data_IF_230415142924
#
_entry.id   IF_230415142924
#
_cell.length_a   1.000
_cell.length_b   1.000
_cell.length_c   1.000
_cell.angle_alpha   90.00
_cell.angle_beta   90.00
_cell.angle_gamma   90.00
#
_symmetry.space_group_name_H-M   'P 1'
#
loop_
_entity.id
_entity.type
_entity.pdbx_description
1 polymer ?
#
# COMPACT_ATOMS: atom_id res chain seq x y z
N UNK A 1 -19.68 -14.92 -9.71
CA UNK A 1 -19.94 -14.53 -8.00
C UNK A 1 -20.25 -13.05 -8.05
N UNK A 2 -21.11 -12.34 -7.15
CA UNK A 2 -21.38 -11.84 -6.08
C UNK A 2 -20.05 -10.87 -5.24
N UNK A 3 -19.81 -9.93 -5.25
CA UNK A 3 -18.59 -9.51 -4.35
C UNK A 3 -19.95 -8.83 -3.08
N UNK A 4 -19.84 -9.37 -1.99
CA UNK A 4 -19.86 -8.32 -1.07
C UNK A 4 -19.66 -6.96 -1.05
N UNK A 5 -20.70 -5.96 -0.99
CA UNK A 5 -20.50 -4.71 -0.93
C UNK A 5 -19.51 -4.15 0.54
N UNK A 6 -18.88 -3.68 0.35
CA UNK A 6 -18.75 -2.70 1.85
C UNK A 6 -19.32 -1.17 1.40
N UNK A 7 -20.52 -0.96 0.49
CA UNK A 7 -20.95 0.28 0.06
C UNK A 7 -22.31 0.22 -0.10
N UNK A 8 -22.91 -0.59 0.29
CA UNK A 8 -24.14 -1.15 0.55
C UNK A 8 -25.04 0.02 0.93
N UNK A 9 -26.43 0.98 -0.22
CA UNK A 9 -26.80 1.62 0.39
C UNK A 9 -26.22 3.50 0.41
N UNK A 10 -25.24 3.12 0.19
CA UNK A 10 -24.52 4.45 0.40
C UNK A 10 -23.94 5.07 -1.07
N UNK A 11 -24.96 6.16 -1.67
CA UNK A 11 -24.64 6.96 -2.56
C UNK A 11 -23.56 8.30 -2.48
N UNK A 12 -22.30 8.33 -3.07
CA UNK A 12 -21.99 9.51 -2.99
C UNK A 12 -20.30 9.29 -1.76
N UNK A 13 -20.26 8.39 -0.56
CA UNK A 13 -19.58 7.91 -0.15
C UNK A 13 -18.65 6.91 -1.03
N UNK A 14 -18.12 7.76 -1.69
CA UNK A 14 -16.49 6.90 -2.83
C UNK A 14 -14.87 7.53 -2.19
N UNK A 15 -15.29 7.26 -0.84
CA UNK A 15 -14.74 8.24 0.33
C UNK A 15 -13.03 7.44 0.87
N UNK A 16 -12.62 6.37 0.55
CA UNK A 16 -11.61 5.53 0.52
C UNK A 16 -11.30 4.82 -0.25
N UNK A 17 -10.81 5.21 -1.88
CA UNK A 17 -10.03 4.71 -2.67
C UNK A 17 -9.07 4.22 -2.22
N UNK A 18 -8.20 4.73 -1.77
CA UNK A 18 -6.40 4.49 -1.40
C UNK A 18 -5.98 4.30 0.12
N UNK A 19 -5.78 2.73 0.13
CA UNK A 19 -5.73 2.80 1.63
C UNK A 19 -4.49 3.45 2.16
N UNK A 20 -3.93 4.16 1.21
CA UNK A 20 -2.77 4.88 1.86
C UNK A 20 -3.68 6.24 2.43
N UNK A 21 -4.98 6.86 1.94
CA UNK A 21 -5.90 7.80 2.76
C UNK A 21 -6.19 7.55 4.00
N UNK A 22 -7.08 6.13 3.79
CA UNK A 22 -7.40 5.48 5.07
C UNK A 22 -6.32 5.55 6.39
N UNK A 23 -4.68 4.76 5.81
CA UNK A 23 -3.62 4.91 7.17
C UNK A 23 -3.29 6.15 7.63
N UNK A 24 -3.08 7.19 6.98
CA UNK A 24 -2.69 8.57 7.55
C UNK A 24 -4.08 9.21 8.04
N UNK A 25 -5.28 8.51 7.67
CA UNK A 25 -6.80 9.07 8.62
C UNK A 25 -7.08 8.61 9.89
N UNK A 26 -7.08 6.87 9.75
CA UNK A 26 -6.81 6.42 11.11
C UNK A 26 -5.81 6.74 12.14
N UNK A 27 -4.43 6.74 11.76
CA UNK A 27 -3.67 7.24 12.22
C UNK A 27 -3.32 8.61 12.86
N UNK A 28 -4.08 9.79 12.54
CA UNK A 28 -4.80 11.23 12.99
C UNK A 28 -5.33 10.81 13.99
N UNK A 29 -6.63 10.28 13.75
CA UNK A 29 -7.48 9.99 14.30
C UNK A 29 -6.99 9.50 15.94
N UNK A 30 -6.10 8.15 15.81
CA UNK A 30 -5.22 7.43 17.06
C UNK A 30 -4.54 8.22 17.64
N UNK A 31 -3.85 9.55 16.81
CA UNK A 31 -3.13 10.62 17.81
C UNK A 31 -3.79 11.61 17.49
N UNK A 32 -5.06 12.08 17.24
CA UNK A 32 -5.96 12.98 18.39
C UNK A 32 -5.37 14.45 17.66
N UNK A 33 -5.05 14.35 16.12
CA UNK A 33 -4.68 15.08 15.30
C UNK A 33 -5.81 15.35 14.44
N UNK A 34 -5.54 16.86 13.75
CA UNK A 34 -6.37 17.22 12.67
C UNK A 34 -6.79 16.96 11.52
N UNK A 35 -7.48 15.55 11.30
CA UNK A 35 -7.83 15.08 10.11
C UNK A 35 -7.92 15.90 9.13
N UNK A 36 -8.64 17.18 8.85
CA UNK A 36 -8.49 17.50 7.61
C UNK A 36 -7.76 18.46 7.01
N UNK A 37 -7.00 18.68 8.75
CA UNK A 37 -5.40 19.52 8.07
C UNK A 37 -4.49 18.58 7.89
N UNK A 38 -4.40 17.06 8.01
CA UNK A 38 -3.56 16.04 7.51
C UNK A 38 -4.33 15.78 6.33
N UNK A 39 -5.29 15.75 5.88
CA UNK A 39 -5.56 15.39 4.28
C UNK A 39 -5.44 16.29 3.53
N UNK A 40 -5.65 17.67 3.47
CA UNK A 40 -5.30 18.35 2.76
C UNK A 40 -3.79 18.79 2.85
N UNK A 41 -3.06 18.66 3.63
CA UNK A 41 -1.50 18.77 3.79
C UNK A 41 -1.06 17.74 2.75
N UNK A 42 -1.64 16.37 2.93
CA UNK A 42 -1.15 15.40 2.01
C UNK A 42 -1.44 15.75 0.47
N UNK A 43 -2.42 15.87 0.17
CA UNK A 43 -3.02 15.93 -1.39
C UNK A 43 -2.02 17.27 -1.61
N UNK A 44 -1.94 18.40 -1.26
CA UNK A 44 -0.64 19.14 -1.43
C UNK A 44 0.48 18.56 -1.98
N UNK A 45 0.82 17.79 -1.15
CA UNK A 45 2.03 16.81 -1.32
C UNK A 45 1.73 16.25 -2.73
N UNK A 46 0.66 15.75 -2.42
CA UNK A 46 0.91 14.53 -3.88
C UNK A 46 0.50 15.13 -5.35
N UNK A 47 -0.23 16.62 -5.13
CA UNK A 47 0.05 17.55 -6.11
C UNK A 47 1.75 18.28 -6.47
N UNK A 48 2.38 18.01 -5.65
CA UNK A 48 3.86 18.65 -5.50
C UNK A 48 4.72 17.37 -5.46
N UNK A 49 4.61 16.22 -6.05
CA UNK A 49 5.43 15.10 -6.41
C UNK A 49 6.38 15.60 -7.83
N UNK A 50 7.40 15.61 -7.72
CA UNK A 50 8.58 15.96 -8.13
C UNK A 50 8.78 15.16 -9.81
N UNK A 51 10.05 15.28 -10.41
CA UNK A 51 10.33 14.89 -11.75
C UNK A 51 10.96 13.20 -11.04
N UNK A 52 11.67 12.96 -10.33
CA UNK A 52 11.94 11.92 -9.59
C UNK A 52 11.17 11.06 -8.96
N UNK A 53 9.63 11.16 -8.73
CA UNK A 53 8.55 10.50 -8.10
C UNK A 53 7.47 10.20 -9.04
N UNK A 54 7.72 10.64 -10.73
CA UNK A 54 6.89 10.64 -12.30
C UNK A 54 6.59 9.59 -12.14
N UNK A 55 6.81 8.55 -11.96
CA UNK A 55 6.35 7.10 -11.85
C UNK A 55 5.17 6.87 -10.81
N UNK A 56 5.38 7.90 -9.45
CA UNK A 56 3.94 7.34 -9.04
C UNK A 56 2.56 8.43 -9.33
N UNK A 57 3.15 9.24 -10.01
CA UNK A 57 1.77 10.54 -10.52
C UNK A 57 1.02 9.46 -11.77
N UNK A 58 2.03 8.51 -12.68
CA UNK A 58 1.37 7.86 -13.49
C UNK A 58 0.44 6.52 -13.03
N UNK A 59 0.75 6.42 -11.67
CA UNK A 59 0.31 5.48 -10.67
C UNK A 59 -0.89 5.70 -9.69
N UNK A 60 -1.13 7.01 -9.58
CA UNK A 60 -2.43 7.79 -8.57
C UNK A 60 -3.84 6.52 -8.85
N UNK A 61 -3.99 6.35 -10.34
CA UNK A 61 -5.58 5.71 -10.68
C UNK A 61 -5.46 4.85 -10.06
N UNK A 62 -4.22 4.13 -9.81
CA UNK A 62 -4.40 2.61 -9.34
C UNK A 62 -4.12 2.45 -7.72
N UNK A 63 -3.20 3.29 -7.26
CA UNK A 63 -3.52 3.97 -5.92
C UNK A 63 -4.57 4.08 -5.28
N UNK A 64 -5.47 4.86 -6.13
CA UNK A 64 -7.03 5.03 -5.45
C UNK A 64 -7.00 6.54 -5.05
N UNK A 65 -6.10 7.20 -5.91
CA UNK A 65 -6.46 8.43 -5.65
C UNK A 65 -7.37 9.42 -7.16
N UNK A 66 -7.03 9.25 -8.03
CA UNK A 66 -7.53 9.83 -9.24
C UNK A 66 -9.59 9.53 -9.09
N UNK A 67 -10.35 10.41 -9.11
CA UNK A 67 -11.40 10.50 -8.79
C UNK A 67 -12.29 11.13 -9.67
N UNK A 68 -12.77 10.11 -11.07
CA UNK A 68 -13.33 10.72 -12.41
C UNK A 68 -14.47 11.83 -12.26
N UNK A 69 -14.91 11.58 -11.20
CA UNK A 69 -16.28 12.05 -10.54
C UNK A 69 -16.39 12.07 -8.82
N UNK A 70 -15.20 11.73 -7.84
CA UNK A 70 -15.70 12.02 -6.53
C UNK A 70 -15.46 13.00 -5.75
N UNK A 71 -16.51 13.38 -4.69
CA UNK A 71 -16.40 14.82 -3.78
C UNK A 71 -15.10 14.26 -2.72
N UNK A 72 -14.69 15.07 -2.02
CA UNK A 72 -13.61 14.94 -0.93
C UNK A 72 -14.54 13.65 0.25
N UNK A 73 -13.20 12.86 0.78
CA UNK A 73 -13.69 11.95 1.63
C UNK A 73 -14.03 12.52 2.76
N UNK A 74 -15.19 12.05 3.51
CA UNK A 74 -16.19 11.81 4.32
C UNK A 74 -15.27 11.91 5.85
N UNK A 75 -14.39 12.51 6.33
CA UNK A 75 -13.26 12.54 7.18
C UNK A 75 -14.08 12.03 8.53
N UNK A 76 -15.75 11.55 8.48
CA UNK A 76 -16.27 11.30 9.69
C UNK A 76 -16.60 9.44 9.70
N UNK A 77 -16.15 9.01 8.11
CA UNK A 77 -16.48 7.71 8.27
C UNK A 77 -15.06 6.93 8.33
N UNK A 78 -13.93 7.52 8.88
CA UNK A 78 -12.91 7.12 8.77
C UNK A 78 -12.70 5.97 9.89
N UNK A 79 -13.68 5.81 11.30
CA UNK A 79 -13.40 4.62 12.18
C UNK A 79 -14.39 3.62 11.70
N UNK A 80 -15.63 3.93 10.81
CA UNK A 80 -16.66 2.78 10.72
C UNK A 80 -16.11 2.30 8.96
N UNK A 81 -15.02 2.72 8.62
CA UNK A 81 -14.32 1.68 7.56
C UNK A 81 -13.26 0.73 7.58
N UNK A 82 -12.50 1.25 8.78
CA UNK A 82 -11.39 0.94 9.48
C UNK A 82 -12.10 -0.52 10.19
N UNK A 83 -12.94 -0.20 10.94
CA UNK A 83 -13.37 -1.03 11.40
C UNK A 83 -14.38 -2.39 10.68
N UNK A 84 -14.83 -1.67 9.40
CA UNK A 84 -15.84 -2.73 8.21
C UNK A 84 -14.58 -3.92 7.81
N UNK A 85 -13.15 -2.90 7.50
CA UNK A 85 -12.18 -3.61 6.84
C UNK A 85 -11.65 -4.85 8.20
N UNK A 86 -11.67 -4.56 8.90
CA UNK A 86 -10.83 -5.00 10.17
C UNK A 86 -9.45 -4.50 10.04
N UNK A 87 -9.29 -3.45 10.22
CA UNK A 87 -8.21 -2.60 10.95
C UNK A 87 -7.86 -3.01 11.96
N UNK A 88 -6.93 -3.22 12.43
CA UNK A 88 -6.41 -3.13 13.92
C UNK A 88 -5.79 -1.86 14.16
N UNK A 89 -5.94 -0.69 14.72
CA UNK A 89 -5.42 0.29 15.00
C UNK A 89 -4.10 0.09 15.73
N UNK A 90 -3.90 -0.76 16.60
CA UNK A 90 -2.54 -0.40 17.17
C UNK A 90 -1.55 -0.97 16.28
N UNK A 91 -1.93 -1.83 15.56
CA UNK A 91 -0.94 -2.47 14.34
C UNK A 91 -0.64 -1.48 13.77
N UNK A 92 -1.84 -0.74 13.30
CA UNK A 92 -2.13 0.49 12.22
C UNK A 92 -0.70 1.30 12.74
N UNK A 93 -0.45 1.75 14.05
CA UNK A 93 0.45 2.88 14.53
C UNK A 93 1.81 2.53 14.25
N UNK A 94 2.12 0.57 14.71
CA UNK A 94 3.26 0.24 14.78
C UNK A 94 3.68 0.56 13.29
N UNK A 95 3.14 0.17 12.33
CA UNK A 95 3.21 0.41 10.58
C UNK A 95 3.59 1.92 10.26
N UNK A 96 2.51 2.63 10.56
CA UNK A 96 2.91 4.01 10.27
C UNK A 96 4.18 4.79 10.95
N UNK A 97 4.24 4.27 11.94
CA UNK A 97 5.55 4.80 12.88
C UNK A 97 6.81 4.40 12.44
N UNK A 98 7.18 3.17 11.89
CA UNK A 98 8.12 2.70 10.93
C UNK A 98 8.25 3.45 9.90
N UNK A 99 7.02 3.53 8.99
CA UNK A 99 7.34 4.89 7.61
C UNK A 99 7.24 6.04 8.26
N UNK A 100 6.96 6.66 9.32
CA UNK A 100 7.76 8.15 10.00
C UNK A 100 9.31 7.87 10.15
N UNK A 101 9.26 7.00 10.97
CA UNK A 101 11.04 6.55 11.30
C UNK A 101 11.78 7.08 10.01
N UNK A 102 11.47 6.04 9.01
CA UNK A 102 12.58 5.75 7.54
C UNK A 102 12.45 7.18 6.66
N UNK A 103 11.35 7.85 7.15
CA UNK A 103 10.79 8.72 6.54
C UNK A 103 11.96 10.38 6.91
N UNK A 104 12.51 9.44 7.99
CA UNK A 104 13.05 10.92 9.31
C UNK A 104 12.18 12.07 9.50
N UNK A 105 10.81 11.80 10.10
CA UNK A 105 9.99 12.46 10.28
C UNK A 105 10.15 12.90 11.92
N UNK A 106 9.71 14.50 12.10
CA UNK A 106 10.34 14.91 12.99
C UNK A 106 8.84 15.04 14.02
N UNK A 107 7.70 15.07 13.63
CA UNK A 107 6.51 15.06 14.32
C UNK A 107 5.02 13.76 13.42
N UNK A 108 4.08 14.09 14.64
CA UNK A 108 3.06 12.88 14.09
C UNK A 108 2.56 13.19 12.94
N UNK A 109 2.48 14.69 13.08
CA UNK A 109 2.17 15.90 11.76
C UNK A 109 2.67 15.20 10.53
N UNK A 110 4.16 14.83 10.58
CA UNK A 110 4.56 14.22 9.23
C UNK A 110 4.29 13.06 8.33
N UNK A 111 3.59 12.41 8.83
CA UNK A 111 2.44 11.49 8.39
C UNK A 111 1.89 12.04 7.17
N UNK A 112 1.45 13.20 6.97
CA UNK A 112 0.94 13.81 5.85
C UNK A 112 2.02 14.01 4.67
N UNK A 113 3.05 13.95 5.09
CA UNK A 113 3.99 13.51 4.15
C UNK A 113 4.85 12.46 3.47
N UNK A 114 4.28 11.48 3.52
CA UNK A 114 4.19 10.11 3.22
C UNK A 114 3.51 9.78 2.38
N UNK A 115 4.26 9.19 1.48
CA UNK A 115 4.52 8.84 -0.30
C UNK A 115 2.86 8.16 -0.30
N UNK A 116 2.70 8.46 -1.64
CA UNK A 116 1.27 7.93 -2.15
C UNK A 116 1.28 6.18 -1.94
N UNK A 117 2.51 5.69 -1.52
CA UNK A 117 2.35 3.82 -1.96
C UNK A 117 2.64 3.61 -0.24
N UNK A 118 1.93 2.28 0.23
CA UNK A 118 2.02 2.07 1.14
C UNK A 118 3.73 1.18 1.34
N UNK A 119 4.28 1.19 2.60
CA UNK A 119 5.44 0.62 2.99
C UNK A 119 5.15 -0.64 3.58
N UNK A 120 6.26 -1.52 3.69
CA UNK A 120 6.18 -2.93 3.67
C UNK A 120 5.80 -3.15 4.96
N UNK A 121 6.11 -3.07 6.33
CA UNK A 121 4.77 -3.17 7.56
C UNK A 121 3.47 -2.57 7.09
N UNK A 122 3.17 -0.88 6.07
CA UNK A 122 2.13 -1.12 6.47
C UNK A 122 0.96 -2.14 5.73
N UNK A 123 1.65 -2.15 4.15
CA UNK A 123 1.29 -3.88 3.13
C UNK A 123 0.59 -4.89 4.09
N UNK A 124 1.68 -5.17 4.87
CA UNK A 124 1.28 -6.41 6.15
C UNK A 124 0.13 -6.16 7.18
N UNK A 125 0.01 -4.77 7.47
CA UNK A 125 -1.59 -4.95 8.21
C UNK A 125 -2.47 -4.64 7.47
N UNK A 126 -2.13 -3.81 6.09
CA UNK A 126 -3.63 -4.00 4.82
C UNK A 126 -3.84 -5.13 4.52
N UNK A 127 -3.06 -6.04 4.59
CA UNK A 127 -3.35 -7.98 3.86
C UNK A 127 -4.13 -8.54 5.23
N UNK A 128 -3.39 -8.34 6.50
CA UNK A 128 -4.21 -8.88 7.43
C UNK A 128 -5.64 -8.10 7.87
N UNK A 129 -6.03 -7.34 7.59
CA UNK A 129 -7.19 -7.02 7.66
C UNK A 129 -8.18 -7.32 6.63
N UNK A 130 -7.83 -7.31 5.36
CA UNK A 130 -8.23 -7.84 4.15
C UNK A 130 -8.72 -9.48 4.54
N UNK A 131 -7.57 -9.57 4.84
CA UNK A 131 -7.72 -11.59 5.11
C UNK A 131 -8.87 -11.44 6.43
N UNK A 132 -8.96 -10.81 7.24
CA UNK A 132 -9.88 -10.93 8.19
C UNK A 132 -11.28 -10.47 8.07
N UNK A 133 -11.66 -9.15 7.10
CA UNK A 133 -12.83 -9.00 6.78
C UNK A 133 -13.79 -9.67 6.14
N UNK A 134 -14.88 -9.95 6.53
CA UNK A 134 -16.09 -10.65 6.10
C UNK A 134 -16.50 -9.78 4.85
N UNK A 135 -16.42 -8.54 4.79
CA UNK A 135 -16.94 -7.66 3.74
C UNK A 135 -15.82 -7.89 2.65
N UNK A 136 -14.59 -7.71 2.52
CA UNK A 136 -13.51 -7.81 1.63
C UNK A 136 -13.35 -8.89 0.85
N UNK A 137 -13.14 -10.12 1.75
CA UNK A 137 -13.04 -11.09 1.28
C UNK A 137 -11.75 -11.56 -0.01
N UNK A 138 -10.49 -11.50 0.51
CA UNK A 138 -9.36 -11.46 -0.43
C UNK A 138 -9.19 -12.55 -1.28
N UNK A 139 -9.75 -14.16 -1.48
CA UNK A 139 -9.40 -14.67 -2.51
C UNK A 139 -10.63 -14.24 -3.16
N UNK A 140 -12.21 -13.77 -2.92
CA UNK A 140 -12.82 -13.88 -4.00
C UNK A 140 -12.78 -12.52 -5.18
N UNK A 141 -11.99 -11.75 -4.08
CA UNK A 141 -11.46 -9.79 -4.74
C UNK A 141 -10.25 -10.68 -5.47
N UNK A 142 -9.31 -11.32 -5.50
CA UNK A 142 -8.36 -11.36 -7.00
C UNK A 142 -9.38 -12.25 -7.75
N UNK A 143 -9.74 -13.36 -7.74
CA UNK A 143 -10.84 -14.04 -8.52
C UNK A 143 -11.78 -12.92 -9.61
N UNK A 144 -12.18 -12.23 -9.19
CA UNK A 144 -13.16 -11.44 -9.53
C UNK A 144 -12.55 -10.87 -10.45
N UNK A 145 -11.14 -9.93 -10.38
CA UNK A 145 -10.67 -9.60 -12.08
C UNK A 145 -9.90 -10.62 -12.89
N UNK A 146 -10.14 -11.93 -12.17
CA UNK A 146 -10.03 -12.80 -13.84
C UNK A 146 -11.43 -13.16 -14.47
N UNK A 147 -12.49 -12.35 -14.19
CA UNK A 147 -13.98 -12.14 -14.57
C UNK A 147 -14.24 -11.19 -15.07
N UNK A 148 -14.64 -11.28 -16.75
CA UNK A 148 -14.75 -10.00 -17.73
C UNK A 148 -15.67 -10.07 -17.53
N UNK A 149 -16.84 -10.58 -16.89
CA UNK A 149 -18.47 -10.39 -17.11
C UNK A 149 -18.99 -9.79 -15.42
N UNK A 150 -19.77 -8.37 -15.57
CA UNK A 150 -20.48 -8.38 -14.12
C UNK A 150 -21.80 -9.11 -14.14
N UNK A 151 -22.12 -9.75 -12.92
CA UNK A 151 -22.82 -10.78 -12.86
C UNK A 151 -24.26 -10.20 -12.54
N UNK A 152 -25.14 -11.12 -13.47
CA UNK A 152 -26.58 -10.94 -14.27
C UNK A 152 -27.64 -9.59 -13.30
N UNK A 153 -27.51 -10.31 -11.57
CA UNK A 153 -28.08 -9.91 -10.37
C UNK A 153 -27.32 -8.71 -9.81
N UNK A 154 -26.63 -8.01 -9.84
CA UNK A 154 -25.64 -7.18 -9.52
C UNK A 154 -26.28 -5.13 -10.25
N UNK A 155 -26.41 -4.55 -9.36
CA UNK A 155 -26.45 -3.21 -9.59
C UNK A 155 -24.81 -3.06 -10.38
N UNK A 156 -24.95 -2.85 -11.74
CA UNK A 156 -23.19 -2.67 -12.52
C UNK A 156 -22.99 -1.21 -11.90
N UNK A 157 -23.31 0.02 -11.37
CA UNK A 157 -22.57 0.85 -11.10
C UNK A 157 -22.16 0.61 -10.00
N UNK A 158 -22.74 0.28 -8.57
CA UNK A 158 -22.37 -0.42 -7.08
C UNK A 158 -21.04 -1.50 -7.35
N UNK A 159 -21.44 -2.66 -8.99
CA UNK A 159 -20.39 -3.24 -8.83
C UNK A 159 -18.87 -2.33 -9.48
N UNK A 160 -19.19 -1.49 -9.83
CA UNK A 160 -18.07 -0.74 -10.68
C UNK A 160 -17.07 -0.26 -9.54
N UNK A 161 -17.84 0.84 -8.98
CA UNK A 161 -17.50 1.15 -7.59
C UNK A 161 -16.59 0.11 -6.67
N UNK A 162 -17.45 -0.89 -6.69
CA UNK A 162 -17.09 -2.27 -5.13
C UNK A 162 -15.40 -2.41 -6.30
N UNK A 163 -15.84 -3.07 -7.49
CA UNK A 163 -14.38 -3.69 -8.53
C UNK A 163 -13.14 -2.25 -8.21
N UNK A 164 -13.47 -0.82 -8.59
CA UNK A 164 -12.61 0.25 -8.52
C UNK A 164 -11.61 0.47 -6.65
N UNK A 165 -12.53 0.14 -5.84
CA UNK A 165 -12.24 -0.20 -4.73
C UNK A 165 -11.47 -1.20 -4.56
N UNK A 166 -11.62 -2.29 -5.05
CA UNK A 166 -10.50 -3.60 -4.08
C UNK A 166 -9.18 -3.55 -5.61
N UNK A 167 -9.75 -2.60 -6.49
CA UNK A 167 -8.22 -2.59 -7.56
C UNK A 167 -7.04 -2.49 -6.64
N UNK A 168 -7.66 -0.70 -6.11
CA UNK A 168 -6.46 -0.02 -5.52
C UNK A 168 -6.18 -0.46 -4.50
N UNK A 169 -6.85 -1.48 -3.67
CA UNK A 169 -6.25 -2.35 -2.47
C UNK A 169 -5.45 -3.41 -2.32
N UNK A 170 -5.67 -4.26 -3.50
CA UNK A 170 -4.99 -5.24 -4.60
C UNK A 170 -3.60 -4.63 -4.77
N UNK A 171 -3.67 -3.74 -5.28
CA UNK A 171 -2.71 -3.30 -6.37
C UNK A 171 -1.89 -2.90 -5.47
N UNK A 172 -1.60 -1.93 -4.27
CA UNK A 172 -1.08 -1.41 -3.35
C UNK A 172 -0.08 -2.53 -2.42
N UNK A 173 -0.89 -3.73 -2.69
CA UNK A 173 0.07 -4.79 -2.13
C UNK A 173 0.84 -5.82 -3.52
N UNK A 174 0.83 -5.05 -4.81
CA UNK A 174 1.47 -5.87 -5.71
C UNK A 174 0.56 -6.64 -6.43
N UNK A 175 -0.99 -7.56 -5.65
CA UNK A 175 -1.23 -8.17 -6.15
C UNK A 175 -2.14 -8.38 -7.74
N UNK A 176 -2.71 -6.86 -7.70
CA UNK A 176 -3.24 -7.02 -9.35
C UNK A 176 -1.81 -5.71 -9.85
N UNK A 177 -1.83 -6.07 -11.13
CA UNK A 177 -1.26 -5.12 -11.66
C UNK A 177 -2.13 -3.79 -12.49
N UNK A 178 -1.25 -2.58 -13.37
CA UNK A 178 -2.12 -1.20 -13.94
C UNK A 178 -3.58 -1.35 -14.68
N UNK A 179 -3.57 -2.74 -15.24
CA UNK A 179 -4.62 -3.46 -16.10
C UNK A 179 -5.67 -3.83 -15.24
N UNK A 180 -5.05 -3.72 -14.08
CA UNK A 180 -6.62 -5.11 -13.05
C UNK A 180 -6.32 -6.52 -12.95
N UNK A 181 -5.21 -6.88 -14.04
CA UNK A 181 -5.18 -8.08 -13.90
C UNK A 181 -4.36 -9.17 -12.86
N UNK A 182 -4.57 -9.97 -12.09
CA UNK A 182 -4.03 -11.10 -10.93
C UNK A 182 -2.22 -11.19 -11.63
N UNK A 183 -1.19 -10.35 -10.70
CA UNK A 183 0.35 -10.86 -10.66
C UNK A 183 0.23 -12.31 -10.54
N UNK A 184 0.89 -12.34 -10.43
CA UNK A 184 1.99 -14.28 -10.19
C UNK A 184 1.83 -14.23 -8.81
N UNK A 185 2.12 -13.25 -7.90
CA UNK A 185 2.26 -13.38 -6.57
C UNK A 185 0.56 -12.98 -6.33
N UNK A 186 -0.14 -12.42 -7.00
CA UNK A 186 -1.92 -12.58 -6.77
C UNK A 186 -2.21 -14.31 -7.24
N UNK A 187 -1.83 -14.83 -7.81
CA UNK A 187 -2.22 -16.10 -8.01
C UNK A 187 -1.53 -16.66 -7.28
N UNK A 188 -0.78 -16.38 -6.80
CA UNK A 188 0.01 -17.50 -5.59
C UNK A 188 -0.75 -17.42 -4.44
N UNK A 189 -1.27 -16.54 -4.33
CA UNK A 189 -1.16 -16.02 -2.97
C UNK A 189 -2.81 -16.21 -2.76
N UNK A 190 -3.65 -16.03 -3.77
CA UNK A 190 -4.95 -16.62 -3.78
C UNK A 190 -4.96 -18.22 -3.58
N UNK A 191 -4.04 -19.29 -4.29
CA UNK A 191 -4.17 -20.15 -4.20
C UNK A 191 -3.77 -21.08 -3.12
N UNK A 192 -2.71 -20.38 -2.03
CA UNK A 192 -1.88 -20.49 -1.09
C UNK A 192 -3.17 -20.76 0.28
N UNK A 193 -3.87 -19.40 0.33
CA UNK A 193 -5.56 -18.52 1.21
C UNK A 193 -6.66 -20.08 1.09
N UNK A 194 -6.94 -20.10 -0.65
CA UNK A 194 -7.61 -21.22 -0.46
C UNK A 194 -7.25 -22.59 -0.14
N UNK A 195 -6.18 -22.87 0.49
CA UNK A 195 -5.81 -23.90 0.70
C UNK A 195 -5.28 -23.73 2.24
N UNK A 196 -5.79 -23.06 2.97
CA UNK A 196 -6.01 -22.67 4.45
C UNK A 196 -5.18 -21.76 4.67
N UNK A 197 -3.40 -21.96 3.97
CA UNK A 197 -2.66 -21.04 4.45
C UNK A 197 -2.74 -19.53 4.77
N UNK A 198 -2.13 -18.98 6.05
CA UNK A 198 -2.30 -17.90 6.54
C UNK A 198 -1.78 -17.20 5.31
N UNK A 199 -2.41 -15.61 4.82
CA UNK A 199 -2.39 -14.81 4.07
C UNK A 199 -1.01 -14.05 4.13
N UNK A 200 -0.63 -13.70 5.34
CA UNK A 200 0.46 -12.26 5.12
C UNK A 200 1.56 -12.97 5.30
N UNK A 201 1.47 -14.96 5.86
CA UNK A 201 2.95 -15.62 6.07
C UNK A 201 2.98 -15.99 4.93
N UNK A 202 2.04 -16.03 3.64
CA UNK A 202 2.26 -16.70 2.66
C UNK A 202 2.66 -15.13 1.55
N UNK A 203 2.09 -14.28 1.61
CA UNK A 203 2.48 -13.25 0.59
C UNK A 203 4.38 -12.74 1.66
N UNK A 204 4.57 -12.45 2.33
CA UNK A 204 5.97 -12.36 2.65
C UNK A 204 6.99 -13.51 2.19
N UNK A 205 6.37 -14.76 2.27
CA UNK A 205 7.48 -16.03 2.21
C UNK A 205 7.33 -15.77 0.22
N UNK A 206 6.05 -15.63 -0.23
CA UNK A 206 6.24 -15.70 -2.18
C UNK A 206 7.00 -14.61 -2.36
N UNK A 207 7.27 -13.23 -1.63
CA UNK A 207 8.02 -12.31 -2.31
C UNK A 207 9.16 -12.22 -1.99
N UNK A 208 9.58 -12.89 -1.08
CA UNK A 208 11.09 -13.50 -0.35
C UNK A 208 11.84 -14.65 -1.52
N UNK A 209 10.82 -15.90 -1.39
CA UNK A 209 11.06 -16.68 -2.65
C UNK A 209 11.38 -16.50 -3.93
N UNK A 210 10.39 -15.70 -4.25
CA UNK A 210 10.55 -15.36 -5.89
C UNK A 210 11.63 -14.27 -5.86
N UNK A 211 12.66 -13.58 -5.03
CA UNK A 211 13.11 -12.26 -5.16
C UNK A 211 12.52 -10.90 -5.61
N UNK A 212 11.41 -11.09 -4.98
CA UNK A 212 10.39 -9.68 -5.24
C UNK A 212 10.33 -9.22 -3.99
N UNK A 213 10.69 -9.24 -2.77
CA UNK A 213 10.83 -8.13 -1.57
C UNK A 213 11.94 -7.05 -1.51
N UNK A 214 12.82 -7.62 -2.36
CA UNK A 214 13.81 -6.44 -2.40
C UNK A 214 13.38 -5.24 -3.31
N UNK A 215 12.94 -5.69 -4.30
CA UNK A 215 12.32 -4.79 -5.59
C UNK A 215 11.24 -4.24 -4.78
N UNK A 216 10.33 -4.76 -4.22
CA UNK A 216 9.41 -3.95 -3.53
C UNK A 216 10.07 -2.93 -2.37
N UNK A 217 10.85 -3.40 -1.41
CA UNK A 217 11.74 -2.73 -0.41
C UNK A 217 12.18 -1.43 -1.35
N UNK A 218 12.97 -1.76 -2.40
CA UNK A 218 13.43 -0.50 -3.43
C UNK A 218 12.78 0.50 -3.57
N UNK A 219 11.69 -0.24 -3.93
CA UNK A 219 10.60 0.89 -4.51
C UNK A 219 10.06 1.51 -4.09
N UNK A 220 9.71 1.18 -2.38
CA UNK A 220 9.48 1.77 -1.46
C UNK A 220 10.68 3.06 -1.12
N UNK A 221 11.69 2.51 -0.73
CA UNK A 221 13.07 3.34 -0.56
C UNK A 221 12.84 4.88 -1.42
N UNK A 222 12.69 4.22 -2.48
CA UNK A 222 12.35 5.47 -4.06
C UNK A 222 11.13 6.59 -3.64
N UNK A 223 10.37 5.62 -2.88
CA UNK A 223 9.28 6.74 -2.76
C UNK A 223 9.28 7.60 -1.69
N UNK A 224 10.04 6.82 -0.59
CA UNK A 224 10.31 7.79 0.69
C UNK A 224 11.85 8.84 0.30
N UNK A 225 12.04 9.04 -0.93
CA UNK A 225 13.01 9.75 -1.36
C UNK A 225 14.26 9.38 -0.68
N UNK A 226 14.75 8.30 -0.66
CA UNK A 226 16.15 7.81 0.48
C UNK A 226 17.28 7.75 -0.64
N UNK A 227 18.26 8.84 -0.27
CA UNK A 227 19.44 8.91 -1.26
C UNK A 227 20.49 8.80 -1.27
N UNK A 228 20.89 8.17 0.51
CA UNK A 228 22.16 7.82 1.05
C UNK A 228 21.99 6.27 1.45
N UNK A 229 22.92 5.82 1.74
CA UNK A 229 23.20 4.41 2.52
C UNK A 229 22.63 4.27 3.41
N UNK A 230 23.16 5.74 4.24
CA UNK A 230 22.43 6.15 6.06
C UNK A 230 21.13 5.55 6.14
N UNK A 231 20.40 6.56 4.73
CA UNK A 231 19.11 6.41 5.03
C UNK A 231 18.43 5.24 4.31
N UNK A 232 18.79 4.56 3.68
CA UNK A 232 18.40 3.27 3.61
C UNK A 232 18.76 2.18 4.54
N UNK A 233 19.56 2.65 5.70
CA UNK A 233 20.29 1.35 6.06
C UNK A 233 18.92 1.42 7.72
N UNK A 234 18.34 2.50 8.02
CA UNK A 234 17.62 3.36 8.84
C UNK A 234 16.16 2.68 8.37
N UNK A 235 15.73 2.75 7.22
CA UNK A 235 14.75 2.44 6.28
C UNK A 235 14.46 0.81 6.73
N UNK A 236 15.86 -0.23 6.55
CA UNK A 236 15.87 -1.17 6.58
C UNK A 236 15.12 -1.63 8.23
N UNK A 237 16.14 -1.06 8.82
CA UNK A 237 16.44 -1.06 10.46
C UNK A 237 14.42 -1.08 11.13
N UNK A 238 13.58 0.44 10.33
CA UNK A 238 12.57 0.69 10.92
C UNK A 238 11.94 -0.60 10.45
N UNK A 239 11.76 -0.60 9.27
CA UNK A 239 10.98 -2.09 8.65
C UNK A 239 11.22 -2.99 9.43
N UNK A 240 12.61 -3.67 9.40
CA UNK A 240 12.66 -5.01 10.36
C UNK A 240 11.93 -5.42 11.59
N UNK A 241 12.03 -4.07 12.51
CA UNK A 241 12.22 -3.28 13.55
C UNK A 241 10.21 -3.77 14.04
N UNK A 242 9.52 -3.26 12.82
CA UNK A 242 8.42 -3.11 13.17
C UNK A 242 7.34 -4.11 12.90
N UNK A 243 8.36 -5.13 11.45
CA UNK A 243 7.65 -6.29 11.23
C UNK A 243 8.19 -7.49 12.52
N UNK A 244 8.65 -7.04 13.29
CA UNK A 244 9.37 -8.32 14.52
C UNK A 244 8.12 -7.96 15.00
N UNK A 245 7.74 -6.75 15.39
CA UNK A 245 6.59 -5.92 16.56
C UNK A 245 5.40 -6.71 16.24
N UNK A 246 5.69 -6.72 14.46
CA UNK A 246 3.94 -7.53 14.12
C UNK A 246 4.08 -8.58 14.23
N UNK A 247 5.10 -9.31 15.00
CA UNK A 247 4.72 -10.72 14.87
C UNK A 247 5.66 -11.53 13.73
N UNK A 248 6.17 -10.68 12.65
CA UNK A 248 7.18 -11.06 11.19
C UNK A 248 8.42 -10.99 11.34
N UNK A 249 9.23 -12.29 11.50
CA UNK A 249 10.96 -12.15 11.40
C UNK A 249 11.06 -11.78 9.47
N UNK A 250 11.71 -10.97 9.18
CA UNK A 250 12.45 -10.95 7.74
C UNK A 250 13.55 -10.60 8.03
N UNK A 251 14.73 -11.16 6.80
CA UNK A 251 15.91 -10.63 6.50
C UNK A 251 15.74 -9.25 5.71
N UNK A 252 15.52 -8.15 5.53
CA UNK A 252 15.81 -7.03 4.36
C UNK A 252 17.29 -7.01 4.04
N UNK A 253 18.14 -7.27 4.10
CA UNK A 253 19.88 -7.42 3.82
C UNK A 253 19.79 -7.28 2.33
N UNK A 254 18.84 -8.28 1.57
CA UNK A 254 19.25 -8.23 0.08
C UNK A 254 18.27 -7.20 -0.79
N UNK A 255 17.81 -5.91 0.26
CA UNK A 255 17.52 -4.81 -0.31
C UNK A 255 18.13 -4.02 -0.90
N UNK A 256 19.68 -3.92 -0.02
CA UNK A 256 20.67 -3.46 -0.26
C UNK A 256 21.36 -3.79 -2.12
N UNK A 257 21.43 -4.92 -2.40
CA UNK A 257 22.08 -5.36 -3.63
C UNK A 257 20.98 -4.99 -4.82
N UNK A 258 19.98 -4.27 -4.43
CA UNK A 258 19.22 -3.43 -5.70
C UNK A 258 19.92 -2.14 -5.59
N UNK A 259 20.85 -1.69 -5.09
CA UNK A 259 20.94 -0.34 -5.04
C UNK A 259 22.89 -0.29 -5.63
N UNK A 260 23.23 0.40 -6.26
CA UNK A 260 24.61 0.95 -6.11
C UNK A 260 24.61 2.09 -5.81
N UNK A 261 26.23 2.63 -5.47
CA UNK A 261 26.30 3.84 -5.13
C UNK A 261 27.74 4.24 -5.33
N UNK A 262 28.14 5.50 -5.39
CA UNK A 262 28.95 6.20 -5.33
C UNK A 262 29.28 6.90 -4.13
N UNK A 263 30.40 7.50 -4.02
CA UNK A 263 31.36 7.78 -3.28
C UNK A 263 30.79 9.38 -3.50
N UNK A 264 30.05 10.30 -2.42
CA UNK A 264 29.81 11.54 -2.29
C UNK A 264 31.49 12.56 -1.95
N UNK A 265 31.76 13.59 -2.20
CA UNK A 265 32.43 14.40 -1.79
C UNK A 265 32.09 15.09 -0.38
N UNK A 266 30.74 14.56 -0.42
CA UNK A 266 30.47 15.12 1.16
C UNK A 266 29.88 13.95 1.93
N UNK A 267 31.02 13.27 2.84
CA UNK A 267 30.53 12.42 4.12
C UNK A 267 29.99 10.94 3.49
N UNK A 268 28.86 11.25 3.14
CA UNK A 268 27.96 9.77 2.56
C UNK A 268 27.90 9.44 1.86
N UNK A 269 27.74 7.82 1.37
CA UNK A 269 27.47 7.25 0.11
C UNK A 269 26.56 7.37 -0.25
N UNK A 270 26.25 8.06 -1.74
CA UNK A 270 24.76 8.17 -2.28
C UNK A 270 24.73 6.76 -2.94
N UNK A 271 23.19 6.82 -3.01
CA UNK A 271 23.10 5.37 -3.82
C UNK A 271 22.21 5.61 -4.54
N UNK A 272 21.80 4.95 -5.82
CA UNK A 272 21.01 4.94 -6.59
C UNK A 272 20.73 3.09 -7.22
N UNK A 273 19.69 3.06 -8.11
CA UNK A 273 19.10 1.66 -8.28
C UNK A 273 20.06 1.61 -9.81
N UNK A 274 20.61 0.39 -8.95
CA UNK A 274 21.25 -0.24 -9.81
C UNK A 274 21.19 -1.52 -11.25
N UNK A 275 19.24 -1.02 -11.40
CA UNK A 275 19.06 -1.18 -12.86
C UNK A 275 17.80 -0.08 -12.95
N UNK A 276 17.12 0.04 -14.54
CA UNK A 276 16.18 0.68 -14.59
C UNK A 276 15.17 0.81 -13.63
N UNK A 277 14.21 1.94 -13.28
CA UNK A 277 13.04 1.64 -12.38
C UNK A 277 11.75 0.42 -12.80
N UNK A 278 12.06 1.18 -14.66
CA UNK A 278 10.90 0.63 -15.78
C UNK A 278 11.01 -0.83 -15.53
N UNK A 279 12.38 -1.74 -15.13
CA UNK A 279 12.89 -2.81 -14.93
C UNK A 279 12.18 -3.69 -13.51
N UNK A 280 11.84 -2.93 -12.74
CA UNK A 280 11.68 -3.07 -11.56
C UNK A 280 10.01 -2.79 -11.50
N UNK A 281 9.78 -2.32 -11.74
CA UNK A 281 7.86 -1.72 -11.72
C UNK A 281 7.56 -3.18 -12.77
N UNK A 282 8.19 -3.58 -14.07
CA UNK A 282 7.90 -4.63 -14.58
C UNK A 282 8.26 -5.96 -13.91
N UNK A 283 8.77 -6.32 -13.03
CA UNK A 283 8.75 -7.63 -12.33
C UNK A 283 7.90 -7.71 -11.48
N UNK A 284 7.19 -6.28 -10.74
CA UNK A 284 6.15 -6.60 -9.67
C UNK A 284 4.86 -6.51 -10.18
N UNK A 285 4.88 -6.13 -11.62
CA UNK A 285 3.27 -6.09 -12.27
C UNK A 285 3.21 -7.07 -13.15
N UNK A 286 4.11 -8.23 -13.53
CA UNK A 286 3.90 -9.46 -13.67
C UNK A 286 3.91 -10.60 -12.97
#
# INVERSE_FOLDING_TARGET
MSLPSLFQGRRGTWIYQSPRILFILSYAEARKLDKGAIYRRHMDRVKRLGPHQSWILHRLGYLGYATKKGGEPDLSAVEELASRLSLDINRLIIAVEAALKAANARRPEDVALLPPVLTLPEKVVLLEALAKSDRFHLKKSISAFDADKIPRNVDPDAYRREKRFRKAYLYNLHLLNPEGRPTLLGYALAYRIAKGADAVSSYLKLLDASGRLKYVVALEALAMDVGTMRELKNLIEAYEEALASLGHRLDLGTAYYVFSGMKSDVEDFMIGLAKPLEWLLEILET
#
